data_IF_817918596699
#
_entry.id   IF_817918596699
#
_cell.length_a   1.000
_cell.length_b   1.000
_cell.length_c   1.000
_cell.angle_alpha   90.00
_cell.angle_beta   90.00
_cell.angle_gamma   90.00
#
_symmetry.space_group_name_H-M   'P 1'
#
loop_
_entity.id
_entity.type
_entity.pdbx_description
1 polymer ?
#
# COMPACT_ATOMS: atom_id res chain seq x y z
N UNK A 1 -25.48 -35.98 0.19
CA UNK A 1 -24.55 -35.87 1.38
C UNK A 1 -25.15 -34.61 1.82
N UNK A 2 -25.82 -34.51 2.67
CA UNK A 2 -25.97 -33.20 3.35
C UNK A 2 -24.52 -32.01 3.56
N UNK A 3 -24.12 -31.24 3.26
CA UNK A 3 -23.25 -30.59 3.35
C UNK A 3 -23.01 -30.40 4.82
N UNK A 4 -22.29 -30.88 5.73
CA UNK A 4 -22.02 -30.77 7.44
C UNK A 4 -21.71 -28.83 7.36
N UNK A 5 -22.65 -28.40 8.11
CA UNK A 5 -22.43 -27.10 8.43
C UNK A 5 -21.32 -26.89 8.93
N UNK A 6 -20.36 -26.02 8.78
CA UNK A 6 -18.94 -25.61 9.72
C UNK A 6 -19.75 -25.27 11.02
N UNK A 7 -20.67 -25.13 11.33
CA UNK A 7 -21.36 -24.46 13.09
C UNK A 7 -20.91 -23.24 12.76
N UNK A 8 -20.66 -22.45 11.85
CA UNK A 8 -20.25 -20.90 12.08
C UNK A 8 -21.69 -20.40 11.56
N UNK A 9 -22.92 -21.01 11.04
CA UNK A 9 -24.17 -20.30 10.35
C UNK A 9 -24.11 -18.81 11.23
N UNK A 10 -24.63 -18.07 10.28
CA UNK A 10 -24.64 -16.19 10.47
C UNK A 10 -23.56 -15.64 11.47
N UNK A 11 -22.23 -16.22 11.41
CA UNK A 11 -21.19 -15.75 11.87
C UNK A 11 -20.49 -14.87 10.76
N UNK A 12 -20.30 -13.14 11.23
CA UNK A 12 -20.27 -12.15 10.53
C UNK A 12 -18.59 -12.02 10.10
N UNK A 13 -18.14 -11.23 9.95
CA UNK A 13 -16.55 -11.10 9.36
C UNK A 13 -16.10 -10.24 10.99
N UNK A 14 -16.89 -10.07 11.92
CA UNK A 14 -16.69 -9.99 13.10
C UNK A 14 -16.19 -10.81 13.95
N UNK A 15 -15.08 -10.85 14.38
CA UNK A 15 -14.37 -11.97 15.66
C UNK A 15 -14.02 -11.69 16.83
N UNK A 16 -14.71 -10.70 17.06
CA UNK A 16 -14.21 -9.87 18.49
C UNK A 16 -15.00 -10.70 19.59
N UNK A 17 -16.07 -11.12 19.83
CA UNK A 17 -16.65 -11.68 20.68
C UNK A 17 -16.23 -13.27 20.66
N UNK A 18 -15.34 -13.51 21.72
CA UNK A 18 -15.00 -14.57 22.45
C UNK A 18 -16.32 -15.22 22.87
N UNK A 19 -16.64 -14.96 23.69
CA UNK A 19 -18.38 -15.85 24.34
C UNK A 19 -18.63 -16.40 22.78
N UNK A 20 -19.47 -15.65 22.03
CA UNK A 20 -20.11 -16.09 20.90
C UNK A 20 -18.86 -17.64 20.41
N UNK A 21 -17.77 -17.00 20.10
CA UNK A 21 -16.67 -18.22 19.47
C UNK A 21 -16.51 -19.34 20.73
N UNK A 22 -16.45 -19.17 21.62
CA UNK A 22 -16.65 -20.38 22.47
C UNK A 22 -17.68 -21.20 22.71
N UNK A 23 -18.91 -20.50 22.71
CA UNK A 23 -19.90 -21.12 22.36
C UNK A 23 -20.14 -22.20 21.35
N UNK A 24 -19.87 -21.73 20.16
CA UNK A 24 -20.45 -21.70 18.76
C UNK A 24 -19.38 -23.14 19.34
N UNK A 25 -18.26 -23.22 19.03
CA UNK A 25 -16.99 -24.58 19.49
C UNK A 25 -17.28 -25.34 19.95
N UNK A 26 -18.09 -25.26 21.34
CA UNK A 26 -18.73 -25.75 22.09
C UNK A 26 -20.21 -26.41 21.81
N UNK A 27 -20.56 -26.19 20.54
CA UNK A 27 -21.39 -26.42 19.96
C UNK A 27 -21.52 -27.23 19.00
N UNK A 28 -19.96 -27.60 18.53
CA UNK A 28 -19.53 -28.14 17.27
C UNK A 28 -19.11 -27.56 16.20
N UNK A 29 -19.02 -26.18 16.51
CA UNK A 29 -18.49 -25.57 15.18
C UNK A 29 -16.86 -25.72 14.60
N UNK A 30 -16.54 -26.19 13.64
CA UNK A 30 -15.31 -26.47 12.84
C UNK A 30 -14.14 -25.90 13.16
N UNK A 31 -13.22 -25.14 14.15
CA UNK A 31 -12.10 -24.73 14.50
C UNK A 31 -10.99 -24.76 12.95
N UNK A 32 -11.00 -25.23 12.06
CA UNK A 32 -10.40 -25.57 10.84
C UNK A 32 -11.06 -24.63 9.72
N UNK A 33 -11.96 -24.66 9.74
CA UNK A 33 -13.14 -24.04 8.01
C UNK A 33 -14.33 -22.95 8.65
N UNK A 34 -14.12 -22.26 8.00
CA UNK A 34 -14.87 -21.40 7.63
C UNK A 34 -15.34 -20.23 6.28
N UNK A 35 -16.58 -20.48 5.84
CA UNK A 35 -16.19 -19.67 4.61
C UNK A 35 -15.09 -20.32 3.72
N UNK A 36 -14.68 -21.45 3.33
CA UNK A 36 -13.40 -21.60 2.54
C UNK A 36 -12.07 -21.02 3.22
N UNK A 37 -12.46 -20.55 4.41
CA UNK A 37 -11.36 -20.18 5.24
C UNK A 37 -10.69 -20.72 6.50
N UNK A 38 -9.83 -20.33 7.40
CA UNK A 38 -9.43 -20.51 8.83
C UNK A 38 -10.13 -19.84 9.65
N UNK A 39 -10.80 -20.29 10.57
CA UNK A 39 -11.20 -19.40 11.79
C UNK A 39 -10.00 -18.39 12.41
N UNK A 40 -8.83 -19.16 12.89
CA UNK A 40 -7.77 -18.82 13.44
C UNK A 40 -7.32 -17.70 12.55
N UNK A 41 -6.78 -17.50 11.31
CA UNK A 41 -6.53 -16.50 10.76
C UNK A 41 -7.53 -15.63 10.27
N UNK A 42 -8.84 -15.73 10.47
CA UNK A 42 -9.64 -14.00 10.42
C UNK A 42 -9.59 -13.64 11.89
N UNK A 43 -9.85 -14.75 13.33
CA UNK A 43 -9.66 -13.78 14.26
C UNK A 43 -7.87 -12.98 14.74
N UNK A 44 -6.96 -13.73 13.61
CA UNK A 44 -6.30 -12.93 13.96
C UNK A 44 -6.01 -11.48 13.54
N UNK A 45 -6.70 -11.39 12.12
CA UNK A 45 -6.76 -10.22 11.85
C UNK A 45 -7.50 -9.14 12.35
N UNK A 46 -9.10 -9.57 12.58
CA UNK A 46 -10.40 -9.25 12.54
C UNK A 46 -10.72 -9.37 14.56
N UNK A 47 -10.07 -10.16 14.80
CA UNK A 47 -10.64 -10.54 16.31
C UNK A 47 -9.98 -10.04 17.47
N UNK A 48 -10.51 -10.35 19.14
CA UNK A 48 -9.79 -10.09 19.93
C UNK A 48 -8.74 -11.12 20.16
N UNK A 49 -7.74 -10.92 21.33
CA UNK A 49 -6.82 -11.36 21.83
C UNK A 49 -7.49 -12.82 22.90
N UNK A 50 -8.65 -12.79 22.60
CA UNK A 50 -9.38 -13.61 23.75
C UNK A 50 -9.84 -14.77 22.75
N UNK A 51 -10.38 -14.32 21.83
CA UNK A 51 -10.97 -14.89 21.00
C UNK A 51 -9.93 -15.48 19.85
N UNK A 52 -8.81 -15.20 19.73
CA UNK A 52 -7.42 -16.15 19.43
C UNK A 52 -6.98 -16.97 19.77
N UNK A 53 -7.30 -16.64 21.43
CA UNK A 53 -7.04 -17.93 22.39
C UNK A 53 -7.84 -18.80 22.51
N UNK A 54 -9.17 -18.51 22.83
CA UNK A 54 -10.43 -19.45 22.37
C UNK A 54 -10.11 -20.71 20.75
N UNK A 55 -9.91 -19.73 19.98
CA UNK A 55 -9.64 -20.90 18.54
C UNK A 55 -8.42 -21.45 18.79
N UNK A 56 -6.98 -21.04 19.05
CA UNK A 56 -6.49 -21.51 19.08
C UNK A 56 -6.10 -22.87 19.84
N UNK A 57 -6.98 -22.70 20.93
CA UNK A 57 -7.15 -23.95 21.71
C UNK A 57 -7.37 -25.22 21.31
N UNK A 58 -8.48 -24.56 20.43
CA UNK A 58 -9.27 -25.86 19.52
C UNK A 58 -8.93 -26.62 18.25
N UNK A 59 -7.56 -25.66 17.59
CA UNK A 59 -6.96 -26.17 16.59
C UNK A 59 -5.84 -27.27 16.64
N UNK A 60 -6.03 -28.04 15.41
CA UNK A 60 -5.00 -29.13 15.64
C UNK A 60 -3.38 -28.36 15.47
N UNK A 61 -3.25 -27.11 14.63
CA UNK A 61 -2.11 -26.83 14.49
C UNK A 61 -2.32 -25.61 14.57
N UNK A 62 -1.52 -24.49 15.47
CA UNK A 62 -1.68 -23.15 15.39
C UNK A 62 -0.86 -21.98 14.22
N UNK A 63 -0.14 -23.45 13.45
CA UNK A 63 1.18 -22.70 12.78
C UNK A 63 0.42 -23.26 11.33
N UNK A 64 -0.78 -23.93 11.29
CA UNK A 64 -1.22 -24.18 9.68
C UNK A 64 -1.79 -22.92 8.96
N UNK A 65 -1.52 -23.64 7.58
CA UNK A 65 -1.34 -22.38 6.74
C UNK A 65 -2.34 -21.98 6.17
N UNK A 66 -3.13 -20.82 5.70
CA UNK A 66 -3.91 -20.41 4.49
C UNK A 66 -3.20 -19.80 3.81
N UNK A 67 -3.39 -19.46 2.28
CA UNK A 67 -2.70 -19.01 1.26
C UNK A 67 -1.19 -19.28 1.43
N UNK A 68 -0.31 -19.73 1.86
CA UNK A 68 0.74 -19.95 2.28
C UNK A 68 1.92 -18.97 3.54
N UNK A 69 0.49 -18.80 4.18
CA UNK A 69 0.76 -17.79 5.45
C UNK A 69 0.41 -18.58 6.88
N UNK A 70 0.98 -18.22 7.86
CA UNK A 70 0.26 -18.51 9.23
C UNK A 70 -0.85 -17.38 10.22
N UNK A 71 -1.37 -17.95 10.88
CA UNK A 71 -2.49 -16.51 11.61
C UNK A 71 -1.44 -15.74 12.19
N UNK A 72 -0.11 -15.96 12.59
CA UNK A 72 0.92 -15.65 13.40
C UNK A 72 1.14 -14.04 12.14
N UNK A 73 1.89 -14.89 10.93
CA UNK A 73 1.81 -14.01 9.80
C UNK A 73 0.97 -12.82 9.73
N UNK A 74 -0.72 -12.86 9.64
CA UNK A 74 -1.24 -12.36 9.15
C UNK A 74 -2.30 -11.47 10.86
N UNK A 75 -1.41 -11.71 11.74
CA UNK A 75 -1.81 -10.84 12.73
C UNK A 75 -0.30 -9.72 12.98
N UNK A 76 0.77 -9.78 12.74
CA UNK A 76 2.01 -8.83 12.03
C UNK A 76 1.41 -8.18 11.36
N UNK A 77 1.23 -8.86 10.05
CA UNK A 77 1.00 -8.05 8.96
C UNK A 77 0.35 -6.80 8.85
N UNK A 78 -1.19 -7.32 10.03
CA UNK A 78 -2.38 -6.55 9.89
C UNK A 78 -2.10 -5.47 11.46
N UNK A 79 -0.87 -5.16 11.67
CA UNK A 79 -0.49 -4.72 12.79
C UNK A 79 -1.58 -4.54 14.06
N UNK A 80 -1.19 -6.41 14.29
CA UNK A 80 -2.07 -6.79 15.49
C UNK A 80 -1.48 -7.02 16.83
N UNK A 81 -1.04 -6.44 17.56
CA UNK A 81 0.49 -6.98 18.26
C UNK A 81 -0.21 -7.65 19.54
N UNK A 82 -1.69 -7.70 20.05
CA UNK A 82 -2.51 -7.92 20.61
C UNK A 82 -2.58 -9.77 20.46
N UNK A 83 -3.05 -9.78 19.27
CA UNK A 83 -3.50 -11.29 18.90
C UNK A 83 -2.24 -11.90 18.29
N UNK A 84 -1.13 -10.99 18.13
CA UNK A 84 0.31 -12.08 17.44
C UNK A 84 1.07 -12.16 18.70
N UNK A 85 0.76 -12.03 19.74
CA UNK A 85 1.06 -12.07 21.36
C UNK A 85 0.01 -13.26 21.99
N UNK A 86 -0.95 -13.45 21.72
CA UNK A 86 -2.13 -14.43 22.04
C UNK A 86 -1.54 -16.05 20.97
N UNK A 87 -1.13 -16.15 19.95
CA UNK A 87 -0.84 -16.83 18.58
C UNK A 87 0.42 -17.27 19.45
N UNK A 88 1.49 -16.59 19.59
CA UNK A 88 3.35 -16.71 20.13
C UNK A 88 2.89 -17.70 21.61
N UNK A 89 2.48 -17.26 22.78
CA UNK A 89 1.73 -17.61 23.95
C UNK A 89 1.18 -18.97 23.66
N UNK A 90 0.30 -19.45 22.59
CA UNK A 90 -0.68 -20.60 22.04
C UNK A 90 0.43 -21.74 21.40
N UNK A 91 1.95 -21.23 21.05
CA UNK A 91 2.59 -21.85 20.34
C UNK A 91 2.96 -21.91 18.90
N UNK A 92 2.58 -20.23 18.55
CA UNK A 92 2.69 -20.20 17.11
C UNK A 92 4.04 -19.66 17.31
N UNK A 93 5.18 -20.06 16.09
CA UNK A 93 6.58 -20.33 15.73
C UNK A 93 6.94 -18.61 15.63
N UNK A 94 6.82 -17.60 15.45
CA UNK A 94 7.47 -16.31 15.13
C UNK A 94 8.77 -16.39 14.28
N UNK A 95 9.40 -17.28 14.39
CA UNK A 95 10.57 -17.15 13.37
C UNK A 95 10.28 -18.38 12.50
N UNK A 96 9.55 -18.79 12.19
CA UNK A 96 9.03 -19.51 10.97
C UNK A 96 9.23 -18.62 9.93
N UNK A 97 9.58 -18.75 8.88
CA UNK A 97 9.88 -18.57 6.96
C UNK A 97 8.47 -18.69 6.75
N UNK A 98 8.54 -17.25 5.56
CA UNK A 98 7.23 -17.15 4.99
C UNK A 98 7.80 -16.28 3.94
N UNK A 99 6.46 -15.63 3.29
CA UNK A 99 6.98 -15.23 2.02
C UNK A 99 8.05 -13.75 1.80
N UNK A 100 9.01 -14.26 1.00
CA UNK A 100 10.22 -13.32 0.44
C UNK A 100 11.56 -13.58 1.60
N UNK A 101 11.22 -14.38 2.79
CA UNK A 101 11.91 -15.69 3.43
C UNK A 101 12.13 -14.60 4.99
N UNK A 102 10.98 -13.84 5.09
CA UNK A 102 10.63 -13.05 6.41
C UNK A 102 10.19 -13.92 7.12
N UNK A 103 10.47 -13.96 8.43
CA UNK A 103 9.29 -14.60 9.41
C UNK A 103 8.37 -13.91 9.89
N UNK A 104 7.44 -13.35 10.92
CA UNK A 104 6.56 -12.95 11.30
C UNK A 104 7.19 -11.85 12.75
N UNK A 105 8.54 -12.74 13.31
CA UNK A 105 9.66 -11.52 14.64
C UNK A 105 10.35 -11.31 13.43
N UNK A 106 10.78 -11.37 12.37
CA UNK A 106 11.92 -10.82 12.06
C UNK A 106 11.17 -9.32 11.56
N UNK A 107 10.07 -9.85 10.67
CA UNK A 107 9.33 -8.69 9.97
C UNK A 107 8.83 -7.06 11.13
N UNK A 108 8.66 -8.04 12.35
CA UNK A 108 8.32 -7.00 13.56
C UNK A 108 9.37 -5.95 13.91
N UNK A 109 10.58 -6.21 13.24
CA UNK A 109 11.73 -5.87 13.92
C UNK A 109 11.52 -4.37 13.07
N UNK A 110 11.01 -4.05 12.02
CA UNK A 110 11.14 -3.39 10.76
C UNK A 110 10.00 -2.71 11.12
N UNK A 111 8.72 -3.10 11.64
CA UNK A 111 7.89 -1.99 12.16
C UNK A 111 7.87 -1.40 13.46
N UNK A 112 6.38 -0.76 13.99
CA UNK A 112 6.28 0.04 15.45
C UNK A 112 6.57 -0.67 16.08
N UNK A 113 6.69 -2.14 16.39
CA UNK A 113 6.45 -3.04 17.40
C UNK A 113 7.57 -3.73 17.14
N UNK A 114 9.04 -3.42 17.59
CA UNK A 114 10.23 -4.12 17.30
C UNK A 114 10.34 -5.65 18.41
N UNK A 115 10.05 -4.51 19.72
CA UNK A 115 10.00 -5.64 20.85
C UNK A 115 8.91 -6.42 20.41
N UNK A 116 8.05 -7.29 19.91
CA UNK A 116 6.66 -8.05 20.23
C UNK A 116 7.03 -9.42 20.41
N UNK A 117 8.28 -10.06 19.85
CA UNK A 117 8.76 -11.46 20.73
C UNK A 117 10.42 -11.38 21.26
N UNK A 118 10.87 -12.15 21.92
CA UNK A 118 12.07 -12.44 22.10
C UNK A 118 13.18 -12.73 20.81
N UNK A 119 14.16 -12.14 20.33
CA UNK A 119 14.73 -12.24 19.01
C UNK A 119 16.31 -13.19 19.72
N UNK A 120 15.59 -14.29 18.62
CA UNK A 120 16.98 -15.27 18.65
C UNK A 120 18.52 -14.50 18.57
N UNK A 121 19.37 -15.43 18.91
CA UNK A 121 20.71 -14.70 19.04
C UNK A 121 21.23 -14.66 16.86
N UNK A 122 21.82 -13.48 16.75
CA UNK A 122 22.03 -13.65 15.27
C UNK A 122 20.79 -13.19 14.43
N UNK A 123 19.71 -13.32 15.01
CA UNK A 123 18.45 -12.34 14.07
C UNK A 123 18.53 -10.88 14.27
N UNK A 124 18.78 -10.21 13.22
CA UNK A 124 18.95 -9.11 12.88
C UNK A 124 18.30 -8.50 11.36
N UNK A 125 18.39 -7.31 11.61
CA UNK A 125 17.62 -6.45 10.16
C UNK A 125 19.44 -6.13 9.50
N UNK A 126 19.81 -5.91 8.70
CA UNK A 126 20.44 -5.47 8.09
C UNK A 126 20.78 -4.33 7.91
N UNK A 127 21.51 -3.26 7.16
CA UNK A 127 21.30 -1.98 7.51
C UNK A 127 21.28 -1.38 6.34
N UNK A 128 20.50 -2.37 5.22
CA UNK A 128 19.44 -1.84 4.49
C UNK A 128 18.34 -1.55 4.42
N UNK A 129 17.73 -2.91 5.34
CA UNK A 129 16.33 -2.60 5.76
C UNK A 129 16.15 -2.19 7.27
N UNK A 130 17.41 -1.70 7.44
CA UNK A 130 16.82 -0.71 9.20
C UNK A 130 16.61 1.01 8.16
N UNK A 131 17.54 0.94 7.46
CA UNK A 131 17.74 2.30 6.49
C UNK A 131 16.52 2.58 5.60
N UNK A 132 15.54 1.32 5.30
CA UNK A 132 14.04 1.70 4.84
C UNK A 132 13.00 1.64 5.81
N UNK A 133 13.41 0.89 6.24
CA UNK A 133 12.48 1.11 8.10
C UNK A 133 12.63 2.31 8.52
N UNK A 134 13.65 2.85 8.70
CA UNK A 134 13.48 4.41 8.89
C UNK A 134 13.08 5.42 8.00
N UNK A 135 13.79 5.41 6.85
CA UNK A 135 13.05 6.03 5.75
C UNK A 135 11.20 5.48 5.42
N UNK A 136 10.85 4.60 5.66
CA UNK A 136 9.51 4.52 5.86
C UNK A 136 8.61 5.47 6.87
N UNK A 137 9.39 5.23 8.04
CA UNK A 137 8.93 6.23 9.26
C UNK A 137 8.65 7.61 8.95
N UNK A 138 10.04 7.90 8.50
CA UNK A 138 9.93 9.80 8.23
C UNK A 138 8.97 9.67 7.29
N UNK A 139 8.81 8.67 5.78
CA UNK A 139 7.99 9.69 4.63
C UNK A 139 6.06 9.08 5.13
N UNK A 140 6.07 8.56 5.72
CA UNK A 140 4.79 8.14 5.90
C UNK A 140 3.94 9.08 7.55
N UNK A 141 4.86 9.75 8.01
CA UNK A 141 5.18 10.63 9.19
C UNK A 141 4.97 12.14 8.55
N UNK A 142 6.32 12.00 7.35
CA UNK A 142 6.02 13.50 6.81
C UNK A 142 4.90 13.74 6.25
N UNK A 143 4.54 12.86 5.44
CA UNK A 143 2.99 12.83 4.34
C UNK A 143 1.62 12.97 4.96
N UNK A 144 1.60 11.84 6.40
CA UNK A 144 0.51 12.11 7.31
C UNK A 144 -0.70 11.67 6.35
N UNK A 145 -1.88 11.34 7.23
CA UNK A 145 -3.23 11.11 6.49
C UNK A 145 -3.66 12.17 5.79
N UNK A 146 -4.31 11.90 4.78
CA UNK A 146 -5.18 12.98 4.07
C UNK A 146 -5.93 11.76 2.56
N UNK A 147 -7.04 12.18 2.35
CA UNK A 147 -7.96 11.64 1.18
C UNK A 147 -7.20 11.90 0.02
N UNK A 148 -7.69 11.04 -1.39
CA UNK A 148 -6.92 11.00 -2.16
C UNK A 148 -7.42 10.68 -3.07
N UNK A 149 -8.46 9.89 -3.23
CA UNK A 149 -9.25 9.13 -3.97
C UNK A 149 -9.54 9.65 -5.50
N UNK A 150 -9.56 9.65 -6.57
CA UNK A 150 -9.37 10.13 -7.43
C UNK A 150 -7.92 10.79 -8.17
N UNK A 151 -6.99 11.06 -7.42
CA UNK A 151 -5.77 11.76 -7.66
C UNK A 151 -4.76 10.25 -8.32
N UNK A 152 -4.16 10.54 -9.69
CA UNK A 152 -3.19 10.32 -10.20
C UNK A 152 -2.02 11.20 -9.71
N UNK A 153 -0.80 10.32 -9.74
CA UNK A 153 0.26 11.02 -9.60
C UNK A 153 1.39 10.69 -9.90
N UNK A 154 2.43 10.74 -10.33
CA UNK A 154 3.90 10.44 -11.07
C UNK A 154 5.20 11.04 -10.01
N UNK A 155 5.77 10.04 -9.50
CA UNK A 155 7.01 10.18 -8.71
C UNK A 155 8.49 10.39 -9.49
N UNK A 156 9.05 11.11 -9.64
CA UNK A 156 9.91 11.18 -10.91
C UNK A 156 11.66 11.63 -10.02
N UNK A 157 12.55 10.33 -10.22
CA UNK A 157 13.56 10.41 -9.76
C UNK A 157 14.64 11.69 -10.40
N UNK A 158 15.50 12.10 -9.03
CA UNK A 158 16.64 12.72 -9.85
C UNK A 158 16.30 14.16 -10.72
N UNK A 159 15.24 14.34 -11.10
CA UNK A 159 14.84 15.87 -11.80
C UNK A 159 13.75 16.88 -11.06
N UNK A 160 14.13 18.39 -11.39
CA UNK A 160 13.36 19.42 -10.44
C UNK A 160 12.26 19.59 -11.67
N UNK A 161 10.98 20.60 -11.36
CA UNK A 161 9.52 20.78 -11.75
C UNK A 161 10.18 21.11 -13.16
N UNK A 162 11.29 22.56 -13.73
CA UNK A 162 11.71 23.10 -14.59
C UNK A 162 11.63 21.82 -16.14
N UNK A 163 12.76 20.83 -15.50
CA UNK A 163 13.33 19.81 -16.17
C UNK A 163 11.97 18.66 -16.54
N UNK A 164 10.71 18.79 -15.07
CA UNK A 164 9.62 18.01 -15.78
C UNK A 164 8.54 18.82 -17.10
N UNK A 165 8.47 20.09 -16.91
CA UNK A 165 7.83 20.67 -17.64
C UNK A 165 8.30 20.35 -18.97
N UNK A 166 9.91 20.22 -19.56
CA UNK A 166 10.74 20.43 -20.69
C UNK A 166 10.62 19.05 -21.42
N UNK A 167 10.40 18.01 -20.19
CA UNK A 167 10.11 16.65 -21.12
C UNK A 167 8.74 16.17 -21.13
N UNK A 168 8.01 17.05 -20.94
CA UNK A 168 6.63 16.94 -21.12
C UNK A 168 6.05 17.90 -21.97
N UNK A 169 6.94 18.73 -22.64
CA UNK A 169 7.05 19.80 -23.49
C UNK A 169 5.48 20.69 -23.17
N UNK A 170 5.28 20.74 -21.87
CA UNK A 170 4.27 21.44 -21.38
C UNK A 170 3.88 23.04 -21.03
N UNK A 171 2.93 23.45 -20.90
CA UNK A 171 2.99 25.00 -21.20
C UNK A 171 2.89 25.10 -19.48
N UNK A 172 3.34 26.29 -19.03
CA UNK A 172 2.95 27.06 -17.72
C UNK A 172 0.78 27.35 -17.71
N UNK A 173 0.50 27.32 -17.10
CA UNK A 173 -1.25 27.82 -16.58
C UNK A 173 -1.04 29.05 -16.20
N UNK A 174 -0.61 30.25 -16.86
CA UNK A 174 -0.29 31.51 -16.01
C UNK A 174 -1.71 32.36 -15.49
N UNK A 175 -2.19 32.63 -16.69
CA UNK A 175 -3.22 33.62 -17.31
C UNK A 175 -4.70 32.98 -18.36
N UNK A 176 -5.18 33.18 -18.50
CA UNK A 176 -6.29 33.59 -19.64
C UNK A 176 -7.48 32.24 -19.41
N UNK A 177 -8.27 31.77 -20.41
CA UNK A 177 -9.47 31.14 -19.92
C UNK A 177 -8.68 29.69 -19.05
N UNK A 178 -7.96 29.13 -19.85
CA UNK A 178 -6.92 27.62 -19.09
C UNK A 178 -7.56 27.94 -17.41
N UNK A 179 -7.05 29.46 -16.72
CA UNK A 179 -6.60 29.68 -15.65
C UNK A 179 -8.05 29.36 -14.74
N UNK A 180 -8.60 30.56 -15.88
CA UNK A 180 -10.20 30.24 -15.04
C UNK A 180 -11.08 28.65 -15.06
N UNK A 181 -10.88 27.95 -15.89
CA UNK A 181 -10.60 26.35 -15.83
C UNK A 181 -10.38 25.67 -15.09
N UNK A 182 -8.81 25.74 -14.72
CA UNK A 182 -8.48 25.52 -13.41
C UNK A 182 -9.05 25.82 -12.01
N UNK A 183 -9.53 26.49 -11.99
CA UNK A 183 -10.13 27.16 -10.85
C UNK A 183 -11.24 26.35 -10.37
N UNK A 184 -12.67 26.31 -11.77
CA UNK A 184 -13.40 25.60 -11.75
C UNK A 184 -12.78 24.37 -11.11
N UNK A 185 -12.29 23.37 -12.24
CA UNK A 185 -11.61 21.91 -11.91
C UNK A 185 -11.14 22.12 -10.36
N UNK A 186 -10.76 22.68 -9.62
CA UNK A 186 -10.00 22.79 -8.58
C UNK A 186 -11.53 23.09 -7.23
N UNK A 187 -12.99 23.69 -7.73
CA UNK A 187 -13.74 23.85 -6.93
C UNK A 187 -15.06 22.63 -7.23
N UNK A 188 -15.39 22.30 -8.52
CA UNK A 188 -15.84 21.05 -8.48
C UNK A 188 -15.39 20.50 -9.86
N UNK A 189 -14.39 19.09 -9.98
CA UNK A 189 -13.65 18.99 -10.48
C UNK A 189 -14.56 17.44 -11.07
N UNK A 190 -15.75 17.86 -11.34
CA UNK A 190 -16.80 17.01 -11.89
C UNK A 190 -17.62 17.90 -13.01
N UNK A 191 -17.25 19.04 -12.95
CA UNK A 191 -18.15 19.82 -13.58
C UNK A 191 -17.60 19.90 -15.32
N UNK A 192 -16.91 19.08 -15.45
CA UNK A 192 -16.33 19.45 -17.08
C UNK A 192 -16.42 17.90 -17.59
N UNK A 193 -15.85 17.81 -18.75
CA UNK A 193 -15.40 16.51 -20.05
C UNK A 193 -14.27 15.96 -19.25
N UNK A 194 -14.18 14.37 -18.65
CA UNK A 194 -12.54 14.42 -18.28
C UNK A 194 -11.82 14.34 -19.11
N UNK A 195 -12.11 14.09 -20.55
CA UNK A 195 -11.00 14.32 -21.57
C UNK A 195 -10.54 16.12 -21.91
N UNK A 196 -11.07 17.04 -21.37
CA UNK A 196 -10.73 18.47 -21.30
C UNK A 196 -10.23 18.46 -19.81
N UNK A 197 -10.57 17.91 -19.38
CA UNK A 197 -9.62 17.75 -17.62
C UNK A 197 -8.23 17.54 -17.77
N UNK A 198 -7.83 17.01 -18.56
CA UNK A 198 -6.65 15.58 -18.35
C UNK A 198 -6.09 16.56 -18.40
N UNK A 199 -6.26 17.55 -19.50
CA UNK A 199 -5.36 17.84 -20.03
C UNK A 199 -3.72 18.70 -18.85
N UNK A 200 -4.76 19.65 -17.64
CA UNK A 200 -3.56 20.23 -16.70
C UNK A 200 -2.85 19.45 -15.27
N UNK A 201 -2.21 18.88 -15.31
CA UNK A 201 -1.40 18.77 -14.02
C UNK A 201 -0.32 19.41 -13.47
N UNK A 202 0.14 19.30 -12.07
CA UNK A 202 0.77 19.96 -11.85
C UNK A 202 2.17 19.66 -11.00
N UNK A 203 3.23 20.23 -11.22
CA UNK A 203 4.49 20.00 -10.81
C UNK A 203 5.12 20.50 -9.53
N UNK A 204 5.75 19.72 -8.88
CA UNK A 204 5.90 20.09 -7.68
C UNK A 204 7.88 19.34 -7.08
N UNK A 205 8.55 20.18 -6.99
CA UNK A 205 10.22 19.80 -6.77
C UNK A 205 10.38 19.36 -5.69
N UNK A 206 11.17 18.55 -5.15
CA UNK A 206 10.79 17.80 -3.70
C UNK A 206 12.32 17.18 -3.84
N UNK A 207 12.76 17.00 -2.18
CA UNK A 207 14.21 16.66 -2.44
C UNK A 207 14.12 14.90 -3.11
N UNK A 208 15.40 14.72 -3.61
CA UNK A 208 15.86 13.42 -4.49
C UNK A 208 14.35 13.50 -5.59
N UNK A 209 13.65 14.77 -6.27
CA UNK A 209 12.84 14.52 -7.75
C UNK A 209 12.12 15.39 -7.55
N UNK A 210 11.05 14.95 -8.45
CA UNK A 210 9.67 15.86 -8.48
C UNK A 210 8.34 15.04 -8.36
N UNK A 211 6.92 15.39 -7.96
CA UNK A 211 6.08 14.99 -8.24
C UNK A 211 5.01 15.34 -8.82
N UNK A 212 4.74 14.60 -9.90
CA UNK A 212 3.42 15.25 -11.09
C UNK A 212 2.20 14.91 -10.15
N UNK A 213 1.57 15.42 -10.06
CA UNK A 213 -0.53 15.34 -9.70
C UNK A 213 -1.40 15.79 -10.12
N UNK A 214 -2.54 14.98 -10.26
CA UNK A 214 -3.76 15.71 -10.79
C UNK A 214 -4.84 15.31 -9.78
N UNK A 215 -5.29 15.99 -9.30
CA UNK A 215 -6.14 15.63 -8.31
C UNK A 215 -7.66 15.17 -8.54
N UNK A 216 -7.45 14.82 -9.72
CA UNK A 216 -9.15 14.26 -10.58
C UNK A 216 -9.20 13.75 -11.47
N UNK A 217 -7.94 12.92 -11.66
CA UNK A 217 -7.52 12.03 -13.01
C UNK A 217 -6.66 11.67 -12.89
N UNK A 218 -6.34 10.97 -13.99
CA UNK A 218 -5.38 9.56 -13.79
C UNK A 218 -4.17 10.26 -14.98
N UNK A 219 -4.05 11.61 -15.23
CA UNK A 219 -3.58 11.82 -16.51
C UNK A 219 -1.69 11.60 -16.20
N UNK A 220 -1.15 11.61 -14.69
CA UNK A 220 -0.11 11.55 -14.22
C UNK A 220 0.73 9.95 -15.05
N UNK A 221 -0.28 8.92 -14.87
CA UNK A 221 0.27 7.78 -14.79
C UNK A 221 -0.21 7.41 -15.86
N UNK A 222 -0.16 8.21 -17.03
CA UNK A 222 -0.89 7.55 -18.27
C UNK A 222 0.93 7.15 -18.94
N UNK A 223 0.68 5.90 -19.54
CA UNK A 223 2.38 5.10 -19.99
C UNK A 223 3.12 6.44 -21.02
N UNK A 224 2.48 7.23 -21.82
CA UNK A 224 2.67 7.85 -22.26
C UNK A 224 3.91 9.55 -21.72
N UNK A 225 2.77 9.66 -20.60
CA UNK A 225 3.47 10.90 -19.47
C UNK A 225 4.95 10.35 -19.07
N UNK A 226 4.37 8.77 -18.25
CA UNK A 226 5.54 8.35 -17.60
C UNK A 226 6.90 7.93 -18.70
N UNK A 227 6.44 7.49 -19.93
CA UNK A 227 7.93 7.47 -20.52
C UNK A 227 8.47 8.81 -20.64
N UNK A 228 8.17 9.65 -20.64
CA UNK A 228 8.58 10.88 -21.03
C UNK A 228 9.34 11.58 -19.40
N UNK A 229 8.71 11.29 -18.64
CA UNK A 229 8.96 11.51 -17.25
C UNK A 229 10.52 10.42 -17.06
N UNK A 230 10.36 9.70 -17.06
CA UNK A 230 11.15 8.44 -16.88
C UNK A 230 12.58 8.51 -18.04
N UNK A 231 12.49 9.16 -19.07
CA UNK A 231 14.09 9.19 -19.68
C UNK A 231 14.93 9.77 -19.22
N UNK A 232 15.74 8.52 -19.26
CA UNK A 232 17.47 8.49 -18.29
C UNK A 232 17.29 8.67 -16.86
N UNK A 233 15.90 8.34 -16.28
CA UNK A 233 15.48 7.90 -14.64
C UNK A 233 15.00 6.85 -14.31
N UNK A 234 14.51 6.88 -13.17
CA UNK A 234 12.78 5.81 -12.86
C UNK A 234 11.92 7.20 -11.85
N UNK A 235 10.84 6.30 -12.89
CA UNK A 235 9.44 7.59 -12.28
C UNK A 235 8.56 5.60 -11.81
N UNK A 236 7.57 5.81 -10.47
CA UNK A 236 6.66 5.45 -9.72
C UNK A 236 5.21 6.46 -10.47
N UNK A 237 4.54 5.45 -11.32
CA UNK A 237 3.04 6.28 -11.72
C UNK A 237 1.99 5.68 -10.27
N UNK A 238 1.11 6.06 -9.95
CA UNK A 238 -0.05 5.80 -9.35
C UNK A 238 -1.47 6.55 -9.61
N UNK A 239 -2.55 5.60 -9.64
CA UNK A 239 -3.69 6.14 -9.68
C UNK A 239 -4.51 5.70 -8.46
N UNK A 240 -4.97 6.70 -7.68
CA UNK A 240 -5.64 6.49 -6.86
C UNK A 240 -7.02 5.70 -7.53
N UNK A 241 -7.63 5.12 -7.25
CA UNK A 241 -8.50 4.78 -8.51
C UNK A 241 -10.00 4.46 -7.56
N UNK A 242 -11.53 5.27 -7.58
CA UNK A 242 -12.17 5.45 -6.72
C UNK A 242 -12.98 3.94 -6.56
N UNK A 243 -13.07 3.20 -7.72
CA UNK A 243 -13.76 2.12 -8.37
C UNK A 243 -12.79 0.95 -7.47
N UNK A 244 -11.34 0.72 -7.92
CA UNK A 244 -10.99 -0.29 -7.90
C UNK A 244 -9.70 -0.25 -6.96
N UNK A 245 -9.38 0.88 -6.30
CA UNK A 245 -8.34 1.31 -5.50
C UNK A 245 -6.96 1.65 -6.08
N UNK A 246 -5.95 1.07 -5.41
CA UNK A 246 -4.83 2.35 -5.89
C UNK A 246 -3.87 0.91 -7.08
N UNK A 247 -3.63 1.75 -8.32
CA UNK A 247 -3.03 1.45 -9.17
C UNK A 247 -1.85 1.88 -9.72
N UNK A 248 -0.56 1.10 -9.85
CA UNK A 248 0.89 1.42 -9.76
C UNK A 248 1.59 1.28 -11.10
N UNK A 249 2.70 1.76 -11.63
CA UNK A 249 3.31 1.66 -12.86
C UNK A 249 4.68 1.62 -12.56
N UNK A 250 5.65 1.29 -12.76
CA UNK A 250 6.89 1.56 -12.71
C UNK A 250 7.18 1.69 -14.53
N UNK A 251 8.17 3.05 -14.16
CA UNK A 251 9.01 3.56 -15.55
C UNK A 251 9.87 3.61 -15.70
N UNK A 252 10.83 3.09 -16.80
CA UNK A 252 12.50 3.47 -16.54
C UNK A 252 13.03 4.04 -17.51
N UNK A 253 13.49 4.62 -17.49
CA UNK A 253 14.70 4.87 -18.98
C UNK A 253 13.80 5.09 -20.32
N UNK A 254 12.08 5.51 -19.69
CA UNK A 254 11.39 6.07 -21.14
C UNK A 254 10.54 4.64 -21.48
N UNK A 255 10.69 3.18 -20.69
CA UNK A 255 10.20 1.92 -21.01
C UNK A 255 9.07 1.89 -19.54
N UNK A 256 7.97 1.16 -19.97
CA UNK A 256 6.96 0.63 -18.93
C UNK A 256 7.66 -0.96 -18.72
N UNK A 257 7.91 -0.89 -17.48
CA UNK A 257 8.53 -1.94 -16.82
C UNK A 257 7.40 -3.23 -16.41
N UNK A 258 6.27 -2.22 -15.43
CA UNK A 258 4.78 -2.98 -14.86
C UNK A 258 3.94 -2.40 -14.54
N UNK A 259 2.97 -2.67 -14.95
CA UNK A 259 1.50 -2.35 -14.60
C UNK A 259 0.43 -3.09 -13.69
N UNK A 260 -0.40 -2.25 -13.10
CA UNK A 260 -1.33 -2.78 -12.55
C UNK A 260 -0.68 -3.43 -10.94
N UNK A 261 0.51 -2.85 -10.89
CA UNK A 261 0.79 -2.99 -9.31
C UNK A 261 0.03 -2.55 -8.25
N UNK A 262 0.04 -3.03 -7.12
CA UNK A 262 -1.24 -2.67 -5.94
C UNK A 262 -0.09 -2.09 -4.71
N UNK A 263 0.28 -0.79 -5.25
CA UNK A 263 1.13 -0.22 -3.99
C UNK A 263 0.36 0.41 -3.00
N UNK A 264 0.69 0.17 -1.46
CA UNK A 264 -0.11 0.02 -0.32
C UNK A 264 -0.56 -0.83 -0.04
N UNK A 265 -0.66 -2.03 -0.55
CA UNK A 265 -1.30 -3.46 -0.65
C UNK A 265 -0.43 -4.18 0.44
N UNK A 266 -0.61 -5.69 0.33
CA UNK A 266 -0.11 -6.58 1.10
C UNK A 266 1.05 -7.43 0.42
N UNK A 267 1.70 -8.17 0.96
CA UNK A 267 3.08 -8.83 0.19
C UNK A 267 2.26 -10.15 -0.66
N UNK A 268 2.38 -10.42 -1.64
CA UNK A 268 2.13 -11.90 -2.82
C UNK A 268 3.44 -12.75 -2.66
N UNK A 269 2.83 -14.37 -2.71
CA UNK A 269 3.58 -14.98 -2.39
C UNK A 269 5.13 -15.40 -3.36
N UNK A 270 4.92 -14.28 -4.37
CA UNK A 270 5.98 -14.58 -5.48
C UNK A 270 7.16 -13.19 -5.32
N UNK A 271 6.39 -12.42 -4.21
CA UNK A 271 7.39 -11.26 -3.81
C UNK A 271 8.87 -11.44 -3.14
N UNK A 272 9.60 -10.77 -3.79
CA UNK A 272 11.09 -10.99 -3.02
C UNK A 272 11.20 -10.61 -1.71
N UNK A 273 12.23 -10.45 -1.03
CA UNK A 273 12.54 -10.15 0.01
C UNK A 273 12.23 -8.57 0.37
N UNK A 274 12.77 -8.13 -0.23
CA UNK A 274 12.40 -6.28 -0.51
C UNK A 274 11.17 -5.91 -0.80
N UNK A 275 10.63 -6.31 -1.87
CA UNK A 275 9.23 -6.34 -1.82
C UNK A 275 7.96 -6.39 -0.21
N UNK A 276 8.23 -7.94 -0.16
CA UNK A 276 7.58 -7.94 1.04
C UNK A 276 7.89 -7.33 2.13
N UNK A 277 9.34 -6.48 2.23
CA UNK A 277 9.60 -5.54 3.33
C UNK A 277 9.05 -4.35 2.73
N UNK A 278 8.65 -3.52 1.65
CA UNK A 278 8.13 -2.41 1.50
C UNK A 278 6.91 -2.84 1.68
N UNK A 279 6.23 -3.88 1.09
CA UNK A 279 4.43 -3.96 1.25
C UNK A 279 4.31 -3.46 2.90
N UNK A 280 4.85 -4.18 3.66
CA UNK A 280 5.08 -4.39 5.20
C UNK A 280 4.99 -2.74 5.48
N UNK A 281 6.03 -2.21 4.87
CA UNK A 281 6.23 -0.77 5.67
C UNK A 281 5.31 0.15 5.20
N UNK A 282 4.78 -0.28 3.85
CA UNK A 282 3.75 0.95 3.35
C UNK A 282 2.60 0.99 3.35
N UNK A 283 2.25 -0.32 4.22
CA UNK A 283 1.09 -0.88 3.88
C UNK A 283 -0.48 0.23 4.42
N UNK A 284 -0.96 0.43 3.60
CA UNK A 284 -2.22 1.27 3.20
C UNK A 284 -1.63 3.01 2.95
N UNK A 285 -0.35 2.97 2.66
CA UNK A 285 0.92 4.40 2.01
C UNK A 285 0.96 4.43 1.17
N UNK A 286 0.43 3.85 -0.09
CA UNK A 286 0.08 4.08 -1.63
C UNK A 286 1.57 5.30 -2.10
N UNK A 287 1.06 6.08 -1.62
CA UNK A 287 1.57 7.57 -2.22
C UNK A 287 3.12 7.51 -1.72
N UNK A 288 3.72 7.05 -0.64
CA UNK A 288 4.75 7.28 0.19
C UNK A 288 5.76 6.11 -0.30
N UNK A 289 5.04 4.91 -0.51
CA UNK A 289 5.86 3.78 -1.70
C UNK A 289 6.12 4.45 -2.87
N UNK A 290 5.15 4.90 -3.46
CA UNK A 290 5.42 5.49 -4.91
C UNK A 290 6.72 6.39 -4.65
N UNK A 291 6.90 7.52 -3.74
CA UNK A 291 8.06 8.11 -3.05
C UNK A 291 9.43 7.55 -3.08
N UNK A 292 8.63 6.61 -2.35
CA UNK A 292 9.84 5.96 -1.97
C UNK A 292 11.03 5.05 -2.73
N UNK A 293 9.92 4.55 -3.50
CA UNK A 293 10.62 3.36 -4.79
C UNK A 293 11.25 4.25 -5.83
N UNK A 294 11.09 5.68 -5.86
CA UNK A 294 11.54 6.80 -6.86
C UNK A 294 12.65 7.87 -6.05
N UNK A 295 12.64 7.34 -4.62
CA UNK A 295 13.94 7.64 -3.72
C UNK A 295 13.34 9.48 -4.00
N UNK A 296 12.27 9.49 -3.84
CA UNK A 296 11.84 10.89 -3.48
C UNK A 296 11.95 11.39 -1.49
N UNK A 297 12.05 12.21 -1.26
CA UNK A 297 12.20 12.47 -0.15
C UNK A 297 11.14 13.81 0.29
N UNK A 298 9.94 13.97 0.48
CA UNK A 298 9.12 15.13 0.79
C UNK A 298 9.06 15.33 2.03
N UNK A 299 8.90 17.00 2.46
CA UNK A 299 8.79 17.04 3.75
C UNK A 299 7.59 17.63 4.58
N UNK A 300 6.80 17.26 3.50
CA UNK A 300 5.29 17.31 3.32
C UNK A 300 4.16 16.88 2.32
N UNK A 301 2.99 16.70 2.63
CA UNK A 301 2.15 16.81 1.54
C UNK A 301 2.00 17.51 0.41
N UNK A 302 2.31 18.99 0.84
CA UNK A 302 1.90 19.55 -0.09
C UNK A 302 2.30 19.20 -1.78
N UNK A 303 3.33 18.66 -2.00
CA UNK A 303 3.73 18.41 -3.72
C UNK A 303 2.28 16.94 -3.79
N UNK A 304 1.46 16.76 -3.06
CA UNK A 304 0.19 15.69 -3.35
C UNK A 304 -0.66 16.56 -3.23
N UNK A 305 -0.90 16.99 -2.30
CA UNK A 305 -2.05 17.94 -2.40
C UNK A 305 -2.54 19.32 -2.65
N UNK A 306 -1.59 19.77 -3.07
CA UNK A 306 -0.89 20.92 -3.57
C UNK A 306 -1.05 22.34 -2.53
N UNK A 307 -0.98 23.15 -2.63
CA UNK A 307 -0.55 23.69 -4.30
C UNK A 307 0.47 23.50 -4.73
N UNK A 308 0.76 23.32 -5.88
CA UNK A 308 2.34 22.72 -6.53
C UNK A 308 3.06 24.21 -7.12
N UNK A 309 4.48 23.73 -7.53
CA UNK A 309 5.23 24.47 -7.64
C UNK A 309 4.67 25.72 -9.62
N UNK A 310 3.84 24.73 -9.92
CA UNK A 310 3.47 25.60 -11.62
C UNK A 310 2.35 24.39 -12.05
N UNK A 311 1.48 24.44 -12.64
CA UNK A 311 0.18 24.20 -13.44
C UNK A 311 0.83 24.05 -14.74
N UNK A 312 0.50 22.95 -15.46
CA UNK A 312 1.41 23.40 -16.60
C UNK A 312 -0.03 22.65 -17.58
N UNK A 313 -0.26 22.63 -18.73
CA UNK A 313 -1.30 22.13 -19.90
C UNK A 313 -0.23 20.90 -20.40
N UNK A 314 -0.56 20.04 -20.75
CA UNK A 314 -0.17 18.64 -21.56
C UNK A 314 -0.39 19.16 -22.59
N UNK A 315 0.45 18.93 -23.77
CA UNK A 315 -0.08 18.88 -25.17
C UNK A 315 -1.04 17.87 -25.90
N UNK A 316 -2.01 18.09 -26.66
CA UNK A 316 -2.66 17.29 -27.12
C UNK A 316 -2.01 16.08 -27.84
N UNK A 317 -2.41 15.09 -27.48
CA UNK A 317 -1.25 13.91 -27.70
C UNK A 317 -1.88 12.34 -27.44
N UNK A 318 -2.16 11.44 -28.51
CA UNK A 318 -1.77 9.58 -27.67
C UNK A 318 -0.80 9.71 -26.42
N UNK A 319 -1.83 9.00 -25.04
CA UNK A 319 -0.79 9.42 -24.20
C UNK A 319 -0.77 8.02 -23.22
N UNK A 320 -1.54 7.12 -24.38
CA UNK A 320 -1.72 5.66 -23.90
C UNK A 320 -0.92 4.74 -24.87
N UNK A 321 -0.29 5.00 -26.10
CA UNK A 321 0.74 4.83 -26.81
C UNK A 321 1.94 5.45 -26.31
N UNK A 322 2.78 4.44 -26.28
CA UNK A 322 4.16 4.96 -25.54
C UNK A 322 5.39 4.36 -26.86
#
# INVERSE_FOLDING_TARGET
MAATSDGWAGMSWDWTDADDIRRRLDQGADPESWNGSRPLHRAAVFGSPEAVTELARRVADVDALENGVTALWEAVLSRKPDNARALAAAGADPWRLSLGGWSPGRLSLAGPTPELFPVPEGVSLSDTERAAAQEAHRLTTALGEFYYDGTGLACVAGIDAPEVVRRLEATPVVDGELLEVLNELLEDPYAYDMDESLQIVGVTSVPGGCVVTQPWGYAPQMPGVLARLSAGTLCYGLYANPKSGNQGSIARHGTIEGSDLHPGGGPDENDTSEQVLAAYLYQHDAVAYACAFAGLRPTGRRAVTGPPDVWVELPRRDYWSH
#
